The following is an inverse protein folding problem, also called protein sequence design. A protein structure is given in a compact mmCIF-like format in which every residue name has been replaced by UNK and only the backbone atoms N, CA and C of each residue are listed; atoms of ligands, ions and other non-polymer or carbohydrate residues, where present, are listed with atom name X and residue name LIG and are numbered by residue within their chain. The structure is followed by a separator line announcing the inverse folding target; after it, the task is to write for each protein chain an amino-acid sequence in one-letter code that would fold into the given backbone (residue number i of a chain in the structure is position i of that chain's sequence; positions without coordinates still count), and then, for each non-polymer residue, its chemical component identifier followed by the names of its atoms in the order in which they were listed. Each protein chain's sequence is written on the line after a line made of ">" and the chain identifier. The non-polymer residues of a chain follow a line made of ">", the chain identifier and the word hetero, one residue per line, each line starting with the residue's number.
data_IF_661330128515
#
_entry.id   IF_661330128515
#
_cell.length_a   1.000
_cell.length_b   1.000
_cell.length_c   1.000
_cell.angle_alpha   90.00
_cell.angle_beta   90.00
_cell.angle_gamma   90.00
#
_symmetry.space_group_name_H-M   'P 1'
#
loop_
_entity.id
_entity.type
_entity.pdbx_description
1 polymer ?
#
# COMPACT_ATOMS: atom_id res chain seq x y z
N UNK A 1 23.70 -9.96 16.66
CA UNK A 1 24.89 -9.01 17.24
C UNK A 1 24.80 -7.12 16.64
N UNK A 2 25.14 -6.72 18.20
CA UNK A 2 25.18 -5.15 18.46
C UNK A 2 24.07 -3.73 17.93
N UNK A 3 23.59 -3.37 18.72
CA UNK A 3 22.92 -2.12 18.57
C UNK A 3 23.10 -1.41 20.28
N UNK A 4 24.47 -0.71 20.41
CA UNK A 4 23.82 -0.12 21.73
C UNK A 4 24.13 1.47 21.40
N UNK A 5 23.21 2.48 21.63
CA UNK A 5 23.69 3.86 22.05
C UNK A 5 22.53 4.40 23.64
N UNK A 6 23.61 4.13 24.59
CA UNK A 6 23.40 5.06 25.76
C UNK A 6 23.70 6.35 25.41
N UNK A 7 22.91 7.57 25.79
CA UNK A 7 23.14 9.15 26.21
C UNK A 7 22.27 9.50 27.20
N UNK A 8 22.56 9.23 28.65
CA UNK A 8 22.07 10.11 29.29
C UNK A 8 21.89 11.52 28.83
N UNK A 9 20.66 12.44 29.53
CA UNK A 9 21.08 13.85 30.19
C UNK A 9 19.37 14.48 31.01
N UNK A 10 19.79 14.91 32.18
CA UNK A 10 19.12 14.87 33.40
C UNK A 10 17.54 15.61 33.79
N UNK A 11 17.12 15.45 34.74
CA UNK A 11 16.80 16.22 36.19
C UNK A 11 15.75 17.52 35.26
N UNK A 12 14.58 17.84 35.19
CA UNK A 12 13.74 19.07 36.56
C UNK A 12 12.71 18.15 37.26
N UNK A 13 13.22 18.76 38.87
CA UNK A 13 12.27 18.46 39.92
C UNK A 13 12.12 19.47 40.17
N UNK A 14 10.31 20.31 40.40
CA UNK A 14 9.68 20.82 41.94
C UNK A 14 8.34 21.31 40.91
N UNK A 15 7.31 21.12 41.86
CA UNK A 15 6.47 21.83 42.46
C UNK A 15 5.32 21.33 43.28
N UNK A 16 4.84 21.09 44.26
CA UNK A 16 4.15 20.89 45.54
C UNK A 16 3.44 21.81 44.84
N UNK A 17 1.58 21.27 44.84
CA UNK A 17 0.50 21.94 45.20
C UNK A 17 -0.79 21.21 45.04
N UNK A 18 -1.40 21.32 46.32
CA UNK A 18 -2.83 20.65 46.48
C UNK A 18 -3.10 19.22 46.54
N UNK A 19 -3.48 18.36 47.75
CA UNK A 19 -4.41 17.91 47.73
C UNK A 19 -5.50 18.35 47.26
N UNK A 20 -6.25 17.23 46.31
CA UNK A 20 -8.03 17.05 45.76
C UNK A 20 -8.41 15.59 45.60
N UNK A 21 -8.97 15.41 46.65
CA UNK A 21 -9.01 13.77 46.36
C UNK A 21 -10.53 13.93 45.25
N UNK A 22 -9.68 13.73 43.86
CA UNK A 22 -10.46 13.29 43.03
C UNK A 22 -10.39 11.71 43.36
N UNK A 23 -11.66 11.03 43.03
CA UNK A 23 -11.12 9.55 42.33
C UNK A 23 -11.45 9.38 41.20
N UNK A 24 -10.34 8.90 41.44
CA UNK A 24 -10.23 8.61 39.54
C UNK A 24 -11.30 6.98 39.68
N UNK A 25 -12.14 7.13 39.16
CA UNK A 25 -13.35 5.62 39.33
C UNK A 25 -12.92 4.83 37.82
N UNK A 26 -11.80 4.38 38.60
CA UNK A 26 -11.16 3.19 37.37
C UNK A 26 -12.55 2.57 37.18
N UNK A 27 -13.20 2.10 35.93
CA UNK A 27 -13.80 1.10 35.77
C UNK A 27 -12.57 -0.01 34.87
N UNK A 28 -12.97 -0.99 36.24
CA UNK A 28 -11.99 -2.59 35.69
C UNK A 28 -12.86 -3.65 34.90
N UNK A 29 -12.47 -3.90 33.42
CA UNK A 29 -13.59 -4.56 32.83
C UNK A 29 -12.81 -6.07 33.00
N UNK A 30 -13.67 -7.35 33.71
CA UNK A 30 -13.24 -8.39 33.22
C UNK A 30 -13.82 -9.16 32.02
N UNK A 31 -13.31 -8.94 31.08
CA UNK A 31 -13.75 -10.03 29.96
C UNK A 31 -13.66 -11.50 29.97
N UNK A 32 -14.64 -11.89 29.73
CA UNK A 32 -15.24 -13.38 29.43
C UNK A 32 -15.44 -13.91 27.80
N UNK A 33 -14.87 -14.50 27.49
CA UNK A 33 -14.92 -15.69 26.22
C UNK A 33 -15.75 -16.67 26.50
N UNK A 34 -15.91 -17.50 25.97
CA UNK A 34 -16.56 -18.64 25.82
C UNK A 34 -16.53 -20.16 25.23
N UNK A 35 -15.57 -19.27 24.04
CA UNK A 35 -14.52 -19.87 23.11
C UNK A 35 -13.26 -20.18 23.84
N UNK A 36 -12.47 -21.37 24.13
CA UNK A 36 -11.50 -21.77 25.08
C UNK A 36 -10.50 -21.19 24.81
N UNK A 37 -9.88 -20.50 25.73
CA UNK A 37 -8.54 -19.85 26.20
C UNK A 37 -7.39 -20.67 27.11
N UNK A 38 -6.51 -20.58 27.41
CA UNK A 38 -5.69 -20.34 28.89
C UNK A 38 -4.55 -19.21 28.44
N UNK A 39 -4.20 -18.66 29.43
CA UNK A 39 -3.95 -17.42 30.29
C UNK A 39 -2.64 -16.83 29.84
N UNK A 40 -2.60 -15.66 29.42
CA UNK A 40 -1.77 -14.72 29.62
C UNK A 40 -2.15 -13.66 30.64
N UNK A 41 -0.95 -13.85 31.51
CA UNK A 41 -1.36 -13.13 33.00
C UNK A 41 -0.32 -11.85 33.36
N UNK A 42 -0.55 -10.71 32.43
CA UNK A 42 -0.41 -9.84 32.59
C UNK A 42 0.94 -9.02 33.67
N UNK A 43 2.03 -10.13 33.69
CA UNK A 43 3.26 -9.86 34.67
C UNK A 43 4.11 -8.73 33.78
N UNK A 44 4.98 -8.41 34.16
CA UNK A 44 6.06 -7.35 33.25
C UNK A 44 7.02 -8.55 32.84
N UNK A 45 7.57 -8.80 31.91
CA UNK A 45 8.64 -9.14 31.49
C UNK A 45 10.05 -8.96 32.03
N UNK A 46 10.22 -9.43 33.17
CA UNK A 46 11.68 -8.95 33.52
C UNK A 46 12.59 -10.17 32.95
N UNK A 47 13.20 -9.40 31.93
CA UNK A 47 14.04 -10.11 30.87
C UNK A 47 15.75 -10.09 31.66
N UNK A 48 15.49 -10.60 32.12
CA UNK A 48 17.05 -11.42 32.76
C UNK A 48 17.02 -12.92 32.53
N UNK A 49 18.28 -12.90 31.40
CA UNK A 49 18.80 -14.27 31.32
C UNK A 49 17.89 -15.02 29.93
N UNK A 50 19.51 -15.58 28.81
CA UNK A 50 19.13 -16.08 28.13
C UNK A 50 18.63 -17.55 27.95
N UNK A 51 17.33 -17.65 27.89
CA UNK A 51 16.81 -19.03 28.03
C UNK A 51 16.17 -19.04 26.79
N UNK A 52 15.43 -19.71 25.81
CA UNK A 52 15.01 -19.80 24.53
C UNK A 52 13.61 -20.27 25.46
N UNK A 53 12.68 -19.58 25.09
CA UNK A 53 10.76 -19.67 24.91
C UNK A 53 10.32 -20.24 23.84
N UNK A 54 10.02 -21.20 24.08
CA UNK A 54 8.85 -21.77 22.52
C UNK A 54 7.98 -20.95 22.96
N UNK A 55 7.37 -20.06 22.34
CA UNK A 55 5.97 -19.80 22.01
C UNK A 55 5.31 -20.04 20.60
N UNK A 56 4.27 -20.48 21.52
CA UNK A 56 3.19 -21.40 21.04
C UNK A 56 2.58 -19.67 19.87
N UNK A 57 2.71 -20.25 18.76
CA UNK A 57 1.89 -18.97 17.86
C UNK A 57 0.94 -19.75 17.13
N UNK A 58 -0.38 -19.27 17.62
CA UNK A 58 -1.28 -19.64 17.32
C UNK A 58 -1.90 -19.42 15.86
N UNK A 59 -3.30 -21.19 15.73
CA UNK A 59 -3.63 -21.17 14.13
C UNK A 59 -3.63 -19.91 13.48
N UNK A 60 -3.60 -19.01 12.33
CA UNK A 60 -4.13 -18.36 11.41
C UNK A 60 -5.88 -18.28 11.26
N UNK A 61 -6.26 -19.49 12.20
CA UNK A 61 -7.67 -20.01 11.46
C UNK A 61 -8.79 -19.94 12.42
N UNK A 62 -8.28 -19.04 13.50
CA UNK A 62 -9.32 -19.29 14.79
C UNK A 62 -9.65 -17.62 15.41
N UNK A 63 -10.72 -17.32 14.79
CA UNK A 63 -10.86 -15.64 14.81
C UNK A 63 -11.72 -15.61 16.45
N UNK A 64 -10.41 -14.28 17.33
CA UNK A 64 -10.94 -14.32 18.39
C UNK A 64 -10.37 -12.97 19.16
N UNK A 65 -10.43 -13.15 20.17
CA UNK A 65 -10.40 -11.55 21.12
C UNK A 65 -8.88 -11.62 21.80
N UNK A 66 -8.22 -10.67 20.70
CA UNK A 66 -6.77 -10.58 21.01
C UNK A 66 -6.55 -9.74 22.20
N UNK A 67 -7.39 -8.41 22.41
CA UNK A 67 -6.76 -7.32 23.71
C UNK A 67 -8.21 -6.52 23.59
N UNK A 68 -8.86 -6.47 24.89
CA UNK A 68 -9.41 -5.42 25.36
C UNK A 68 -9.52 -4.49 26.36
N UNK A 69 -9.70 -3.17 26.40
CA UNK A 69 -9.01 -1.83 27.07
C UNK A 69 -10.11 -1.20 27.08
N UNK A 70 -10.30 -0.26 28.10
CA UNK A 70 -11.33 0.51 28.36
C UNK A 70 -10.87 1.99 27.89
N UNK A 71 -11.61 2.71 27.13
CA UNK A 71 -11.11 4.54 26.88
C UNK A 71 -12.15 5.05 27.40
N UNK A 72 -11.45 6.42 27.34
CA UNK A 72 -11.97 7.74 28.55
C UNK A 72 -12.25 8.81 27.97
N UNK A 73 -11.18 9.11 26.79
CA UNK A 73 -10.75 10.16 26.30
C UNK A 73 -12.06 10.75 25.11
N UNK A 74 -12.59 10.43 25.23
CA UNK A 74 -14.04 10.71 23.58
C UNK A 74 -15.06 10.07 23.83
N UNK A 75 -15.54 9.98 25.48
CA UNK A 75 -17.07 9.19 26.00
C UNK A 75 -16.31 8.05 26.13
N UNK A 76 -16.58 7.23 27.53
CA UNK A 76 -16.40 6.39 28.31
C UNK A 76 -17.06 5.09 27.30
N UNK A 77 -16.08 4.43 26.79
CA UNK A 77 -16.02 3.11 25.93
C UNK A 77 -15.44 1.99 26.10
N UNK A 78 -15.59 0.38 25.89
CA UNK A 78 -14.76 -0.38 25.79
C UNK A 78 -14.38 -0.69 24.09
N UNK A 79 -12.96 -0.88 23.97
CA UNK A 79 -12.55 -1.41 22.85
C UNK A 79 -12.28 -2.74 22.99
N UNK A 80 -12.43 -4.00 22.00
CA UNK A 80 -12.44 -5.27 21.73
C UNK A 80 -11.60 -5.10 20.90
N UNK A 81 -10.48 -5.78 20.48
CA UNK A 81 -9.21 -5.84 19.50
C UNK A 81 -10.07 -7.45 19.29
N UNK A 82 -10.13 -7.65 17.41
CA UNK A 82 -10.35 -9.56 17.05
C UNK A 82 -8.86 -9.55 16.40
N UNK A 83 -8.81 -11.12 15.95
CA UNK A 83 -7.57 -11.93 15.36
C UNK A 83 -7.75 -10.90 13.86
N UNK A 84 -9.38 -10.82 13.15
CA UNK A 84 -9.62 -10.86 11.87
C UNK A 84 -10.64 -9.36 12.07
N UNK A 85 -10.52 -9.15 10.73
CA UNK A 85 -11.71 -7.55 10.36
C UNK A 85 -12.91 -8.58 10.90
N UNK A 86 -13.88 -7.14 11.91
CA UNK A 86 -15.20 -7.81 12.28
C UNK A 86 -16.24 -7.22 10.79
N UNK A 87 -16.96 -8.09 10.49
CA UNK A 87 -18.39 -7.69 9.62
C UNK A 87 -19.29 -6.72 9.90
N UNK A 88 -18.73 -5.36 9.84
CA UNK A 88 -19.63 -4.20 9.60
C UNK A 88 -21.32 -4.58 9.79
N UNK A 89 -21.79 -5.19 9.24
CA UNK A 89 -22.89 -5.13 8.82
C UNK A 89 -23.94 -6.03 9.87
N UNK A 90 -23.45 -6.79 10.56
CA UNK A 90 -23.81 -8.09 11.79
C UNK A 90 -24.51 -6.97 12.91
N UNK A 91 -25.75 -7.49 13.27
CA UNK A 91 -26.49 -7.03 14.22
C UNK A 91 -25.88 -7.63 15.59
N UNK A 92 -25.01 -7.08 16.67
CA UNK A 92 -24.46 -7.18 17.42
C UNK A 92 -25.21 -7.45 19.06
N UNK A 93 -26.56 -7.05 18.72
CA UNK A 93 -27.31 -7.14 19.95
C UNK A 93 -28.05 -8.81 20.44
N UNK A 94 -27.86 -8.92 21.59
CA UNK A 94 -27.09 -10.27 22.02
C UNK A 94 -26.00 -11.16 21.94
N UNK A 95 -25.12 -10.94 21.22
CA UNK A 95 -23.90 -11.36 20.90
C UNK A 95 -22.97 -10.36 21.75
N UNK A 96 -22.88 -9.32 22.05
CA UNK A 96 -22.53 -8.49 23.00
C UNK A 96 -23.17 -7.80 24.37
N UNK A 97 -22.49 -7.69 25.02
CA UNK A 97 -23.56 -7.44 26.41
C UNK A 97 -22.60 -7.11 27.62
N UNK A 98 -22.87 -6.00 28.10
CA UNK A 98 -22.05 -5.60 29.62
C UNK A 98 -23.13 -5.70 30.83
N UNK A 99 -22.51 -6.60 31.31
CA UNK A 99 -23.24 -6.58 32.77
C UNK A 99 -24.13 -5.76 33.36
N UNK A 100 -25.47 -5.45 33.38
CA UNK A 100 -26.57 -4.17 34.48
C UNK A 100 -26.77 -3.15 33.32
N UNK A 101 -26.56 -3.59 31.74
CA UNK A 101 -26.89 -2.30 30.57
C UNK A 101 -27.92 -3.40 29.58
N UNK A 102 -28.80 -2.23 29.68
CA UNK A 102 -30.23 -3.10 28.63
C UNK A 102 -30.04 -2.74 27.19
N UNK A 103 -29.07 -1.43 27.28
CA UNK A 103 -28.82 -0.79 25.58
C UNK A 103 -27.63 -0.71 25.63
N UNK A 104 -26.63 -0.75 24.70
CA UNK A 104 -25.23 -0.73 23.99
C UNK A 104 -25.40 0.04 22.58
N UNK A 105 -24.67 1.13 22.22
CA UNK A 105 -24.25 1.13 21.40
C UNK A 105 -22.92 0.81 20.56
N UNK A 106 -22.75 0.60 19.48
CA UNK A 106 -21.55 -0.37 18.67
C UNK A 106 -21.08 0.79 17.98
N UNK A 107 -19.98 0.52 17.40
CA UNK A 107 -18.97 0.81 16.17
C UNK A 107 -18.17 -0.13 15.54
N UNK A 108 -17.91 -0.83 14.97
CA UNK A 108 -17.10 -1.54 14.10
C UNK A 108 -16.03 -0.87 13.08
N UNK A 109 -15.17 -0.78 12.96
CA UNK A 109 -14.17 -0.24 13.01
C UNK A 109 -13.11 -1.35 12.46
N UNK A 110 -12.79 -2.09 11.06
CA UNK A 110 -12.13 -3.01 10.76
C UNK A 110 -12.07 -4.54 12.09
N UNK A 111 -11.22 -5.14 12.62
CA UNK A 111 -10.85 -5.30 13.72
C UNK A 111 -10.95 -5.36 15.08
N UNK A 112 -11.39 -3.63 15.14
CA UNK A 112 -12.04 -2.99 16.41
C UNK A 112 -13.56 -2.84 16.60
N UNK A 113 -14.23 -3.69 17.55
CA UNK A 113 -15.35 -3.23 18.23
C UNK A 113 -15.09 -2.31 19.08
N UNK A 114 -15.69 -1.35 18.93
CA UNK A 114 -16.22 0.07 20.13
C UNK A 114 -17.81 -0.17 20.60
N UNK A 115 -17.87 -0.18 22.15
CA UNK A 115 -18.55 -0.91 23.14
C UNK A 115 -18.79 0.60 23.89
N UNK A 116 -19.86 1.57 23.24
CA UNK A 116 -20.41 2.16 24.21
C UNK A 116 -21.44 2.06 25.00
N UNK A 117 -21.11 2.21 26.73
CA UNK A 117 -22.53 2.25 27.70
C UNK A 117 -23.22 3.67 27.57
N UNK A 118 -24.87 3.22 27.53
CA UNK A 118 -25.36 4.61 27.68
C UNK A 118 -24.94 5.12 28.59
N UNK A 119 -24.68 4.65 29.80
CA UNK A 119 -24.46 6.07 30.99
C UNK A 119 -23.05 5.28 31.34
N UNK A 120 -22.41 6.67 32.23
CA UNK A 120 -20.99 5.95 32.71
C UNK A 120 -20.56 5.20 33.41
N UNK A 121 -20.07 4.30 33.29
CA UNK A 121 -20.11 2.98 34.46
C UNK A 121 -18.67 3.56 35.37
N UNK A 122 -18.67 3.25 36.49
CA UNK A 122 -17.69 2.88 37.69
C UNK A 122 -18.00 1.28 38.28
N UNK A 123 -16.45 1.01 39.22
CA UNK A 123 -16.64 -0.21 39.44
C UNK A 123 -15.99 -0.86 38.22
N UNK A 124 -16.58 -2.40 38.67
CA UNK A 124 -16.42 -3.70 38.01
C UNK A 124 -17.45 -4.24 37.27
N UNK A 125 -17.23 -4.47 35.97
CA UNK A 125 -18.34 -4.99 34.98
C UNK A 125 -17.65 -6.20 34.12
N UNK A 126 -18.66 -7.12 33.84
CA UNK A 126 -18.55 -8.12 32.96
C UNK A 126 -18.72 -7.77 31.28
N UNK A 127 -17.99 -7.64 30.40
CA UNK A 127 -18.16 -7.98 28.90
C UNK A 127 -18.29 -9.40 28.52
N UNK A 128 -19.13 -9.35 27.90
CA UNK A 128 -19.60 -10.77 27.52
C UNK A 128 -19.43 -10.42 25.91
N UNK A 129 -19.08 -11.80 25.37
CA UNK A 129 -18.64 -11.38 23.62
C UNK A 129 -19.18 -13.01 23.44
N UNK A 130 -20.05 -12.73 22.48
CA UNK A 130 -21.25 -14.11 22.07
C UNK A 130 -19.87 -14.92 20.69
N UNK A 131 -20.41 -16.08 20.71
CA UNK A 131 -19.41 -16.77 19.33
C UNK A 131 -19.83 -16.64 18.55
N UNK A 132 -21.60 -16.29 17.96
CA UNK A 132 -22.09 -15.50 17.76
C UNK A 132 -21.41 -14.14 16.06
N UNK A 133 -20.41 -14.12 16.99
CA UNK A 133 -19.88 -12.63 16.14
C UNK A 133 -19.23 -13.54 14.93
N UNK A 134 -19.34 -12.69 13.78
CA UNK A 134 -18.70 -12.64 12.26
C UNK A 134 -17.78 -11.97 12.07
N UNK A 135 -16.37 -12.91 11.45
CA UNK A 135 -15.29 -11.49 10.93
C UNK A 135 -15.92 -12.01 9.44
N UNK A 136 -15.47 -10.72 8.41
CA UNK A 136 -15.63 -10.47 7.08
C UNK A 136 -15.94 -11.85 6.24
N UNK A 137 -14.42 -12.87 6.57
CA UNK A 137 -14.64 -14.47 5.83
C UNK A 137 -15.90 -15.29 6.87
N UNK A 138 -17.00 -15.16 6.32
CA UNK A 138 -18.10 -16.48 7.07
C UNK A 138 -17.94 -17.24 5.32
N UNK A 139 -17.84 -18.36 5.70
CA UNK A 139 -17.87 -19.52 4.16
C UNK A 139 -16.83 -19.63 3.55
N UNK A 140 -16.05 -19.39 3.45
CA UNK A 140 -14.80 -19.65 2.62
C UNK A 140 -13.80 -20.91 2.95
N UNK A 141 -14.02 -22.03 2.21
CA UNK A 141 -13.29 -23.34 2.76
C UNK A 141 -11.69 -23.06 1.67
N UNK A 142 -10.81 -22.77 2.80
CA UNK A 142 -9.49 -22.99 1.65
C UNK A 142 -8.66 -24.09 1.58
N UNK A 143 -8.02 -24.52 0.42
CA UNK A 143 -7.79 -25.22 -0.17
C UNK A 143 -6.12 -24.99 -0.04
N UNK A 144 -5.18 -25.56 0.43
CA UNK A 144 -3.98 -25.01 0.58
C UNK A 144 -3.02 -26.26 -0.45
N UNK A 145 -2.29 -25.68 -1.02
CA UNK A 145 -1.19 -26.69 -1.77
C UNK A 145 0.11 -25.93 -1.93
N UNK A 146 1.28 -26.66 -1.38
CA UNK A 146 2.47 -25.68 -1.55
C UNK A 146 3.08 -25.68 -3.05
N UNK A 147 2.38 -25.48 -4.54
CA UNK A 147 2.87 -25.74 -5.12
C UNK A 147 4.07 -25.55 -5.82
N UNK A 148 4.41 -26.81 -5.27
CA UNK A 148 5.89 -27.38 -6.07
C UNK A 148 6.24 -28.39 -7.02
N UNK A 149 4.80 -29.23 -7.20
CA UNK A 149 3.88 -29.92 -8.28
C UNK A 149 2.56 -29.07 -9.58
N UNK A 150 3.02 -28.25 -10.07
CA UNK A 150 2.17 -27.72 -10.94
C UNK A 150 0.80 -28.43 -11.36
N UNK A 151 0.95 -29.75 -11.99
CA UNK A 151 -0.39 -30.68 -11.94
C UNK A 151 -0.84 -31.30 -10.92
N UNK A 152 -0.96 -30.86 -9.51
CA UNK A 152 -1.29 -31.10 -8.40
C UNK A 152 -2.29 -30.07 -8.32
N UNK A 153 -1.45 -28.71 -7.92
CA UNK A 153 -1.83 -27.52 -7.55
C UNK A 153 -2.96 -27.10 -8.52
N UNK A 154 -3.13 -27.56 -10.10
CA UNK A 154 -4.06 -27.52 -11.13
C UNK A 154 -5.76 -28.05 -10.79
N UNK A 155 -5.28 -29.25 -10.62
CA UNK A 155 -6.06 -30.17 -10.01
C UNK A 155 -7.04 -29.67 -8.57
N UNK A 156 -6.32 -29.64 -7.98
CA UNK A 156 -7.10 -29.06 -6.41
C UNK A 156 -7.88 -27.47 -7.05
N UNK A 157 -6.96 -26.66 -7.93
CA UNK A 157 -7.74 -25.50 -8.35
C UNK A 157 -8.99 -25.30 -9.38
N UNK A 158 -8.94 -26.73 -9.76
CA UNK A 158 -9.83 -26.97 -11.07
C UNK A 158 -11.58 -26.59 -10.22
N UNK A 159 -11.61 -27.36 -8.86
CA UNK A 159 -12.97 -27.56 -8.32
C UNK A 159 -13.14 -26.24 -7.31
N UNK A 160 -12.02 -25.32 -7.43
CA UNK A 160 -12.33 -24.47 -6.37
C UNK A 160 -13.16 -23.28 -7.28
N UNK A 161 -13.64 -22.44 -6.44
CA UNK A 161 -14.50 -20.96 -7.17
C UNK A 161 -13.65 -19.92 -7.80
N UNK A 162 -12.53 -19.62 -7.29
CA UNK A 162 -11.34 -19.14 -7.55
C UNK A 162 -9.74 -19.39 -7.10
N UNK A 163 -8.63 -19.24 -7.77
CA UNK A 163 -7.54 -19.80 -7.30
C UNK A 163 -6.37 -18.44 -6.79
N UNK A 164 -5.78 -18.79 -6.03
CA UNK A 164 -4.69 -17.58 -5.71
C UNK A 164 -3.27 -18.17 -5.80
N UNK A 165 -2.70 -17.64 -6.55
CA UNK A 165 -1.30 -18.48 -7.05
C UNK A 165 -0.26 -17.76 -6.58
N UNK A 166 0.36 -17.92 -5.01
CA UNK A 166 1.55 -17.20 -4.87
C UNK A 166 3.09 -17.29 -5.29
N UNK A 167 3.93 -16.39 -6.28
CA UNK A 167 4.72 -16.49 -6.97
C UNK A 167 5.96 -15.72 -6.74
N UNK A 168 6.83 -15.67 -6.40
CA UNK A 168 8.32 -14.67 -6.48
C UNK A 168 9.02 -14.71 -7.12
N UNK A 169 9.83 -13.80 -6.51
CA UNK A 169 11.34 -13.73 -6.60
C UNK A 169 12.05 -14.61 -4.99
N UNK A 170 12.96 -15.42 -4.82
CA UNK A 170 13.53 -15.92 -3.61
C UNK A 170 15.10 -15.42 -3.48
N UNK A 171 15.43 -15.73 -2.42
CA UNK A 171 16.54 -15.17 -2.14
C UNK A 171 17.51 -15.57 -2.27
N UNK A 172 17.27 -16.55 -3.58
CA UNK A 172 18.12 -17.31 -4.47
C UNK A 172 18.74 -16.75 -5.71
N UNK A 173 17.68 -15.91 -6.18
CA UNK A 173 16.92 -14.50 -7.07
C UNK A 173 17.93 -13.82 -6.57
N UNK A 174 17.53 -13.19 -5.43
CA UNK A 174 17.37 -11.62 -4.97
C UNK A 174 18.76 -11.56 -3.70
N UNK A 175 19.99 -12.23 -3.84
CA UNK A 175 20.71 -12.01 -2.92
C UNK A 175 21.61 -10.54 -3.07
N UNK A 176 22.34 -10.94 -1.24
CA UNK A 176 22.88 -9.47 -1.23
C UNK A 176 24.15 -9.53 -1.95
N UNK A 177 24.60 -8.72 -2.54
CA UNK A 177 26.00 -8.39 -3.16
C UNK A 177 26.08 -9.27 -4.59
N UNK A 178 24.86 -9.44 -5.18
CA UNK A 178 24.41 -10.32 -6.24
C UNK A 178 23.66 -9.42 -7.26
N UNK A 179 23.47 -9.48 -8.57
CA UNK A 179 22.85 -9.18 -9.32
C UNK A 179 21.81 -10.17 -10.08
N UNK A 180 20.87 -10.08 -10.37
CA UNK A 180 20.16 -10.71 -10.92
C UNK A 180 20.14 -11.76 -12.74
N UNK A 181 20.47 -12.51 -12.73
CA UNK A 181 20.80 -13.07 -14.09
C UNK A 181 19.85 -13.33 -15.43
N UNK A 182 18.66 -12.66 -14.79
CA UNK A 182 17.31 -12.76 -16.13
C UNK A 182 15.91 -11.98 -15.10
N UNK A 183 15.30 -11.29 -15.93
CA UNK A 183 13.98 -10.57 -15.58
C UNK A 183 12.75 -11.47 -15.05
N UNK A 184 12.68 -12.98 -15.56
CA UNK A 184 11.33 -13.55 -15.47
C UNK A 184 11.58 -14.06 -14.15
N UNK A 185 10.41 -14.52 -13.95
CA UNK A 185 10.62 -15.92 -12.90
C UNK A 185 10.71 -17.22 -13.50
N UNK A 186 11.44 -17.93 -11.78
CA UNK A 186 11.55 -18.95 -11.97
C UNK A 186 10.66 -20.02 -13.17
N UNK A 187 11.23 -21.20 -13.96
CA UNK A 187 10.36 -21.60 -14.85
C UNK A 187 9.84 -22.54 -13.87
N UNK A 188 9.54 -23.20 -12.67
CA UNK A 188 8.80 -23.77 -11.93
C UNK A 188 7.55 -22.58 -11.76
N UNK A 189 7.67 -21.13 -11.13
CA UNK A 189 6.59 -20.26 -10.76
C UNK A 189 5.88 -19.77 -12.14
N UNK A 190 6.39 -19.65 -12.96
CA UNK A 190 5.73 -19.86 -14.48
C UNK A 190 4.93 -21.38 -14.83
N UNK A 191 5.34 -22.27 -14.94
CA UNK A 191 4.67 -23.18 -15.28
C UNK A 191 3.43 -23.74 -14.08
N UNK A 192 3.58 -22.93 -13.01
CA UNK A 192 2.64 -23.20 -11.56
C UNK A 192 1.47 -22.19 -12.25
N UNK A 193 1.86 -20.83 -12.31
CA UNK A 193 0.96 -20.11 -12.83
C UNK A 193 0.10 -20.76 -14.58
N UNK A 194 0.71 -21.17 -15.09
CA UNK A 194 0.05 -21.69 -16.43
C UNK A 194 -0.43 -22.98 -16.44
N UNK A 195 -0.49 -23.64 -15.49
CA UNK A 195 -0.90 -24.97 -14.64
C UNK A 195 -2.14 -24.16 -13.97
N UNK A 196 -2.13 -23.77 -12.90
CA UNK A 196 -3.24 -23.39 -12.42
C UNK A 196 -4.51 -22.42 -13.28
N UNK A 197 -4.24 -21.58 -13.85
CA UNK A 197 -4.71 -20.74 -14.77
C UNK A 197 -5.67 -21.74 -15.97
N UNK A 198 -4.76 -22.45 -16.54
CA UNK A 198 -5.48 -23.27 -17.21
C UNK A 198 -6.35 -24.17 -16.97
N UNK A 199 -6.41 -24.76 -15.67
CA UNK A 199 -7.70 -25.88 -14.89
C UNK A 199 -8.11 -24.91 -14.52
N UNK A 200 -8.13 -23.30 -13.70
CA UNK A 200 -8.77 -22.89 -13.31
C UNK A 200 -9.03 -21.12 -13.93
N UNK A 201 -10.19 -20.32 -14.89
CA UNK A 201 -9.99 -19.36 -15.51
C UNK A 201 -9.91 -17.98 -13.82
N UNK A 202 -10.53 -18.00 -13.01
CA UNK A 202 -10.47 -17.22 -11.98
C UNK A 202 -9.13 -17.27 -10.89
N UNK A 203 -8.18 -17.38 -11.68
CA UNK A 203 -6.92 -17.70 -10.98
C UNK A 203 -6.70 -16.17 -10.90
N UNK A 204 -6.19 -15.97 -9.13
CA UNK A 204 -4.97 -14.43 -9.14
C UNK A 204 -3.44 -14.70 -8.64
N UNK A 205 -3.09 -14.15 -9.50
CA UNK A 205 -1.38 -13.95 -9.17
C UNK A 205 -0.90 -13.20 -8.32
N UNK A 206 -0.58 -13.81 -6.96
CA UNK A 206 -0.15 -12.54 -6.19
C UNK A 206 1.84 -12.47 -6.43
N UNK A 207 2.15 -11.60 -7.01
CA UNK A 207 3.96 -11.33 -6.78
C UNK A 207 4.36 -10.66 -5.62
N UNK A 208 5.73 -11.86 -4.76
CA UNK A 208 6.34 -11.16 -4.03
C UNK A 208 7.99 -11.04 -4.77
N UNK A 209 8.12 -9.55 -5.02
CA UNK A 209 9.21 -9.17 -5.81
C UNK A 209 10.53 -8.09 -5.29
N UNK A 210 11.41 -7.96 -5.53
CA UNK A 210 12.34 -6.48 -4.90
C UNK A 210 12.15 -5.67 -6.60
N UNK A 211 12.49 -6.11 -7.74
CA UNK A 211 12.47 -5.13 -8.53
C UNK A 211 11.30 -5.64 -9.76
N UNK A 212 11.52 -5.34 -11.07
CA UNK A 212 10.32 -5.27 -12.11
C UNK A 212 11.02 -6.87 -12.78
N UNK A 213 10.10 -7.40 -13.26
CA UNK A 213 9.87 -8.40 -14.06
C UNK A 213 9.08 -8.47 -15.53
N UNK A 214 10.22 -9.19 -16.42
CA UNK A 214 9.39 -9.52 -17.67
C UNK A 214 8.37 -10.81 -17.43
N UNK A 215 7.25 -10.49 -17.67
CA UNK A 215 5.62 -11.30 -17.52
C UNK A 215 5.44 -11.96 -18.81
N UNK A 216 5.62 -12.02 -19.77
CA UNK A 216 5.30 -11.87 -21.25
C UNK A 216 4.71 -13.37 -20.94
N UNK A 217 5.03 -14.51 -20.29
CA UNK A 217 4.94 -15.82 -20.63
C UNK A 217 3.86 -16.27 -20.02
N UNK A 218 3.25 -15.11 -18.86
CA UNK A 218 2.48 -15.63 -18.14
C UNK A 218 0.73 -14.27 -18.08
N UNK A 219 1.48 -13.27 -17.76
CA UNK A 219 0.65 -12.06 -17.64
C UNK A 219 -1.11 -12.35 -18.61
N UNK A 220 -1.42 -12.56 -19.86
CA UNK A 220 -1.91 -12.33 -20.57
C UNK A 220 -3.40 -13.75 -20.13
N UNK A 221 -2.58 -14.62 -19.55
CA UNK A 221 -3.69 -15.93 -19.54
C UNK A 221 -3.90 -15.85 -17.87
N UNK A 222 -4.03 -15.01 -17.19
CA UNK A 222 -4.52 -14.53 -15.75
C UNK A 222 -5.32 -13.01 -15.68
N UNK A 223 -6.93 -13.14 -15.34
CA UNK A 223 -7.96 -12.52 -14.80
C UNK A 223 -7.17 -10.90 -13.61
N UNK A 224 -6.35 -11.73 -13.18
CA UNK A 224 -5.79 -10.26 -12.25
C UNK A 224 -3.60 -10.79 -11.82
N UNK A 225 -3.76 -9.90 -11.50
CA UNK A 225 -2.42 -10.15 -10.79
C UNK A 225 -2.57 -8.83 -10.14
N UNK A 226 -1.49 -8.87 -8.47
CA UNK A 226 -1.45 -8.34 -7.87
C UNK A 226 0.43 -8.16 -7.42
N UNK A 227 0.99 -6.87 -7.24
CA UNK A 227 1.77 -7.02 -7.17
C UNK A 227 2.39 -6.72 -5.47
N UNK A 228 2.81 -7.15 -4.85
CA UNK A 228 3.24 -6.86 -3.11
C UNK A 228 4.29 -6.96 -2.97
N UNK A 229 4.66 -7.09 -3.43
CA UNK A 229 6.77 -6.39 -3.56
C UNK A 229 7.38 -7.12 -2.52
N UNK A 230 7.90 -6.38 -1.45
CA UNK A 230 8.57 -7.38 0.12
C UNK A 230 7.32 -7.06 0.78
N UNK A 231 6.20 -7.37 1.40
CA UNK A 231 5.42 -6.52 2.01
C UNK A 231 5.67 -6.49 3.47
N UNK A 232 6.91 -7.29 4.14
CA UNK A 232 7.08 -6.71 5.71
C UNK A 232 6.27 -7.87 6.64
N UNK A 233 6.12 -7.90 7.89
CA UNK A 233 5.51 -8.49 8.59
C UNK A 233 4.14 -8.71 8.56
N UNK A 234 3.07 -7.74 8.29
CA UNK A 234 1.64 -7.51 8.27
C UNK A 234 1.50 -8.02 6.65
N UNK A 235 2.28 -7.98 5.82
CA UNK A 235 2.37 -8.48 4.17
C UNK A 235 1.05 -9.53 3.59
N UNK A 236 0.53 -10.76 4.84
CA UNK A 236 -0.31 -11.40 4.73
C UNK A 236 -1.84 -10.95 4.58
N UNK A 237 -1.89 -10.41 5.72
CA UNK A 237 -3.15 -8.92 6.86
C UNK A 237 -3.08 -7.97 5.03
N UNK A 238 -2.60 -7.23 4.69
CA UNK A 238 -2.31 -6.37 3.86
C UNK A 238 -2.78 -6.97 2.74
N UNK A 239 -2.12 -8.21 1.92
CA UNK A 239 -2.76 -8.96 0.75
C UNK A 239 -4.04 -9.28 0.86
N UNK A 240 -4.54 -9.71 2.22
CA UNK A 240 -5.71 -10.37 2.09
C UNK A 240 -6.90 -9.23 2.04
N UNK A 241 -6.49 -8.06 2.95
CA UNK A 241 -7.72 -6.99 2.78
C UNK A 241 -8.24 -6.22 1.44
N UNK A 242 -7.08 -6.39 0.42
CA UNK A 242 -7.56 -6.38 -0.75
C UNK A 242 -7.71 -7.32 -1.48
N UNK A 243 -7.49 -8.34 -1.72
CA UNK A 243 -8.12 -9.65 -1.46
C UNK A 243 -9.87 -9.47 -1.94
N UNK A 244 -10.15 -9.38 -0.74
CA UNK A 244 -11.48 -9.25 -0.23
C UNK A 244 -12.23 -8.30 -0.60
N UNK A 245 -11.28 -7.18 -1.07
CA UNK A 245 -11.86 -6.02 -1.11
C UNK A 245 -12.00 -4.92 0.16
N UNK A 246 -11.72 -5.29 1.12
CA UNK A 246 -12.01 -4.30 2.42
C UNK A 246 -11.06 -3.06 2.09
N UNK A 247 -10.04 -3.01 1.67
CA UNK A 247 -9.25 -2.07 1.02
C UNK A 247 -8.93 -2.46 -0.50
N UNK A 248 -9.03 -0.72 -1.11
CA UNK A 248 -9.37 -0.40 -2.55
C UNK A 248 -7.70 -0.45 -2.84
N UNK A 249 -7.00 -0.98 -3.70
CA UNK A 249 -5.62 -0.76 -4.21
C UNK A 249 -5.55 0.58 -5.04
N UNK A 250 -4.74 1.20 -4.45
CA UNK A 250 -4.49 2.51 -5.01
C UNK A 250 -3.16 2.83 -5.04
N UNK A 251 -2.01 2.02 -5.29
CA UNK A 251 -0.66 2.19 -5.68
C UNK A 251 -0.15 1.97 -7.15
N UNK A 252 0.68 3.03 -7.57
CA UNK A 252 1.38 3.38 -9.02
C UNK A 252 2.95 2.77 -9.08
N UNK A 253 3.34 2.02 -9.75
CA UNK A 253 4.06 0.88 -10.21
C UNK A 253 5.47 2.22 -10.31
N UNK A 254 6.42 2.00 -9.28
CA UNK A 254 7.29 3.25 -9.10
C UNK A 254 8.76 3.09 -10.42
N UNK A 255 8.25 1.99 -11.29
CA UNK A 255 9.38 1.95 -12.36
C UNK A 255 8.46 1.21 -13.60
N UNK A 256 8.88 1.38 -14.62
CA UNK A 256 8.36 0.84 -16.06
C UNK A 256 8.95 -0.81 -15.67
N UNK A 257 8.20 -1.65 -16.50
CA UNK A 257 8.48 -3.45 -16.58
C UNK A 257 8.72 -3.33 -17.70
N UNK A 258 9.30 -4.07 -18.44
CA UNK A 258 9.64 -4.22 -20.33
C UNK A 258 8.61 -5.59 -20.60
N UNK A 259 8.77 -5.30 -21.84
CA UNK A 259 8.05 -6.86 -22.00
C UNK A 259 9.29 -7.56 -22.80
N UNK A 260 10.71 -7.06 -22.87
CA UNK A 260 11.55 -7.88 -23.01
C UNK A 260 12.97 -7.73 -22.32
N UNK A 261 14.21 -8.05 -21.75
CA UNK A 261 14.99 -7.41 -21.15
C UNK A 261 15.66 -6.83 -22.21
N UNK A 262 15.74 -7.07 -23.99
CA UNK A 262 16.15 -6.37 -24.56
C UNK A 262 15.73 -4.29 -25.08
N UNK A 263 14.74 -4.27 -24.38
CA UNK A 263 13.67 -3.01 -24.27
C UNK A 263 14.69 -1.95 -23.15
N UNK A 264 15.79 -2.79 -22.34
CA UNK A 264 16.33 -1.83 -21.47
C UNK A 264 17.45 -1.73 -21.65
N UNK A 265 18.57 -0.58 -21.60
CA UNK A 265 19.89 -0.59 -21.51
C UNK A 265 21.02 -1.41 -20.94
N UNK A 266 21.83 -2.00 -22.33
CA UNK A 266 22.84 -2.70 -22.18
C UNK A 266 23.56 -2.81 -20.91
N UNK A 267 23.06 -3.60 -19.70
CA UNK A 267 23.92 -3.40 -18.34
C UNK A 267 24.96 -4.81 -18.04
N UNK A 268 26.05 -4.02 -18.05
CA UNK A 268 27.30 -5.37 -17.63
C UNK A 268 27.15 -5.10 -16.34
N UNK A 269 27.21 -6.32 -14.92
CA UNK A 269 27.31 -6.76 -13.85
C UNK A 269 28.73 -6.79 -13.45
N UNK A 270 29.44 -6.63 -14.39
CA UNK A 270 30.67 -6.92 -14.04
C UNK A 270 31.71 -5.69 -14.18
N UNK A 271 31.15 -4.53 -14.63
CA UNK A 271 31.79 -3.25 -15.42
C UNK A 271 31.56 -2.21 -13.91
N UNK A 272 32.98 -1.81 -13.75
CA UNK A 272 33.29 -0.85 -12.01
C UNK A 272 33.02 0.19 -12.51
N UNK A 273 32.61 0.67 -14.36
CA UNK A 273 31.85 1.95 -14.36
C UNK A 273 30.55 1.56 -15.07
N UNK A 274 29.71 2.54 -14.78
CA UNK A 274 28.50 2.68 -15.47
C UNK A 274 28.28 4.09 -15.93
N UNK A 275 28.22 4.35 -17.30
CA UNK A 275 27.77 5.52 -17.92
C UNK A 275 26.20 5.81 -18.07
N UNK A 276 25.71 7.04 -17.01
CA UNK A 276 24.45 7.66 -17.11
C UNK A 276 24.49 8.68 -18.05
N UNK A 277 23.47 8.60 -18.98
CA UNK A 277 22.58 10.03 -19.69
C UNK A 277 20.91 10.40 -19.05
N UNK A 278 20.73 10.74 -19.41
CA UNK A 278 19.28 11.57 -19.14
C UNK A 278 18.59 10.38 -19.51
N UNK A 279 18.55 9.34 -20.16
CA UNK A 279 17.41 8.61 -20.80
C UNK A 279 17.86 6.98 -20.08
N UNK A 280 17.14 6.76 -18.77
CA UNK A 280 17.17 5.83 -17.86
C UNK A 280 16.12 5.12 -17.00
N UNK A 281 15.21 4.51 -16.96
CA UNK A 281 14.21 3.76 -17.20
C UNK A 281 13.48 4.08 -17.94
N UNK A 282 11.85 4.44 -17.16
CA UNK A 282 10.92 4.77 -18.44
C UNK A 282 11.07 5.89 -19.80
N UNK A 283 12.20 6.67 -19.07
CA UNK A 283 12.81 7.97 -19.94
C UNK A 283 13.49 7.16 -21.32
N UNK A 284 14.13 6.00 -20.78
CA UNK A 284 15.07 5.57 -22.16
C UNK A 284 13.79 5.07 -22.91
N UNK A 285 12.66 3.90 -22.34
CA UNK A 285 11.68 3.85 -23.00
C UNK A 285 11.12 4.71 -23.72
N UNK A 286 10.09 5.92 -23.21
CA UNK A 286 10.10 6.78 -23.82
C UNK A 286 10.80 7.76 -25.02
N UNK A 287 12.06 7.80 -25.07
CA UNK A 287 12.92 8.05 -26.41
C UNK A 287 12.91 6.94 -27.30
N UNK A 288 13.43 5.81 -26.71
CA UNK A 288 13.17 4.79 -28.18
C UNK A 288 12.05 4.33 -28.55
N UNK A 289 10.81 4.88 -27.87
CA UNK A 289 9.81 4.67 -28.91
C UNK A 289 8.44 3.13 -28.67
N UNK A 290 9.56 2.49 -27.56
CA UNK A 290 9.22 1.05 -26.71
C UNK A 290 8.04 1.50 -25.50
N UNK A 291 7.16 0.10 -25.65
CA UNK A 291 5.64 0.13 -25.23
C UNK A 291 6.54 -0.82 -24.23
N UNK A 292 6.39 -0.65 -22.70
CA UNK A 292 6.59 -1.71 -22.02
C UNK A 292 4.82 -2.20 -21.68
N UNK A 293 5.49 -3.42 -20.81
CA UNK A 293 4.27 -4.40 -20.38
C UNK A 293 3.56 -3.20 -19.27
N UNK A 294 4.08 -2.75 -18.78
CA UNK A 294 3.69 -1.58 -17.79
C UNK A 294 4.36 -0.37 -17.07
N UNK A 295 3.68 0.75 -17.65
CA UNK A 295 4.53 2.15 -17.31
C UNK A 295 4.60 2.20 -16.16
N UNK A 296 5.51 3.13 -16.08
CA UNK A 296 5.77 4.33 -14.73
C UNK A 296 4.73 4.69 -14.21
N UNK A 297 4.31 4.65 -13.17
CA UNK A 297 3.16 5.26 -12.42
C UNK A 297 2.03 4.15 -12.88
N UNK A 298 2.17 3.12 -13.65
CA UNK A 298 1.22 2.34 -13.80
C UNK A 298 0.45 1.68 -12.40
N UNK A 299 -0.86 1.32 -12.35
CA UNK A 299 -1.79 1.04 -11.40
C UNK A 299 -3.46 0.91 -11.19
N UNK A 300 -3.35 0.16 -10.91
CA UNK A 300 -5.36 -0.56 -11.31
C UNK A 300 -6.43 0.03 -9.55
N UNK A 301 -7.27 0.63 -9.89
CA UNK A 301 -7.75 0.13 -8.60
C UNK A 301 -9.33 -0.88 -8.70
N UNK A 302 -10.36 -0.92 -7.70
CA UNK A 302 -11.62 -1.53 -7.83
C UNK A 302 -12.51 -0.17 -8.08
N UNK A 303 -12.36 1.44 -8.38
CA UNK A 303 -12.81 2.25 -9.07
C UNK A 303 -11.81 2.14 -10.22
N UNK A 304 -12.55 3.59 -11.07
CA UNK A 304 -12.55 4.14 -12.24
C UNK A 304 -11.94 5.96 -12.00
N UNK A 305 -11.25 6.68 -12.43
CA UNK A 305 -11.04 7.82 -12.22
C UNK A 305 -11.18 8.34 -13.52
N UNK A 306 -12.08 9.45 -14.15
CA UNK A 306 -11.63 10.37 -15.20
C UNK A 306 -11.05 11.95 -15.01
N UNK A 307 -10.06 12.25 -16.29
CA UNK A 307 -9.69 13.60 -15.90
C UNK A 307 -9.88 14.75 -16.95
N UNK A 308 -10.25 15.80 -16.34
CA UNK A 308 -11.00 17.47 -16.94
C UNK A 308 -10.33 18.06 -16.76
N UNK A 309 -9.93 19.03 -17.77
CA UNK A 309 -9.62 20.80 -17.16
C UNK A 309 -8.41 20.78 -17.26
N UNK A 310 -7.48 20.60 -17.77
CA UNK A 310 -6.11 20.77 -17.35
C UNK A 310 -5.99 22.31 -17.81
N UNK A 311 -5.42 22.78 -17.06
CA UNK A 311 -4.82 24.38 -17.06
C UNK A 311 -3.39 24.09 -16.78
N UNK A 312 -2.64 24.98 -17.09
CA UNK A 312 -1.22 24.98 -17.20
C UNK A 312 -0.72 26.65 -17.05
N UNK A 313 -0.16 27.01 -16.17
CA UNK A 313 0.64 29.04 -16.29
C UNK A 313 1.61 29.05 -15.47
N UNK A 314 2.53 29.44 -16.53
CA UNK A 314 3.78 29.82 -15.51
C UNK A 314 3.90 31.33 -15.41
N UNK A 315 4.14 30.75 -14.29
CA UNK A 315 4.25 32.05 -13.12
C UNK A 315 5.97 32.55 -13.22
N UNK A 316 6.82 33.01 -12.46
CA UNK A 316 7.59 33.72 -12.31
C UNK A 316 8.90 32.83 -11.52
N UNK A 317 8.38 31.92 -10.45
CA UNK A 317 8.92 30.96 -10.25
C UNK A 317 8.01 29.29 -9.86
N UNK A 318 7.20 29.73 -10.63
CA UNK A 318 6.22 28.03 -10.76
C UNK A 318 5.86 27.71 -12.04
N UNK A 319 5.45 26.74 -12.36
CA UNK A 319 4.79 26.52 -13.31
C UNK A 319 3.52 25.57 -12.18
N UNK A 320 2.40 26.42 -12.30
CA UNK A 320 0.86 25.92 -11.78
C UNK A 320 0.26 24.77 -13.02
N UNK A 321 -0.21 23.72 -12.18
CA UNK A 321 -1.01 23.00 -13.23
C UNK A 321 -2.55 22.84 -12.39
N UNK A 322 -3.45 22.85 -12.75
CA UNK A 322 -4.71 22.28 -12.31
C UNK A 322 -5.45 21.45 -12.97
N UNK A 323 -6.17 20.25 -12.45
CA UNK A 323 -6.63 19.21 -13.11
C UNK A 323 -8.13 18.40 -12.20
N UNK A 324 -8.90 18.38 -12.98
CA UNK A 324 -10.41 17.97 -12.52
C UNK A 324 -9.69 16.40 -12.46
N UNK A 325 -10.59 15.40 -11.09
CA UNK A 325 -10.38 14.25 -11.21
C UNK A 325 -11.72 14.14 -10.47
N UNK A 326 -12.31 13.36 -11.45
CA UNK A 326 -13.81 12.05 -10.86
C UNK A 326 -13.77 10.75 -10.65
N UNK A 327 -14.15 10.61 -9.42
CA UNK A 327 -14.45 9.09 -9.63
C UNK A 327 -15.59 8.80 -10.02
N UNK A 328 -15.56 7.70 -11.22
CA UNK A 328 -16.44 7.42 -11.50
C UNK A 328 -17.00 6.30 -12.06
N UNK A 329 -16.51 5.10 -10.69
CA UNK A 329 -17.06 4.24 -10.28
C UNK A 329 -17.97 4.10 -9.13
N UNK A 330 -18.13 3.12 -8.66
CA UNK A 330 -19.29 2.32 -7.85
C UNK A 330 -18.41 2.17 -6.48
N UNK A 331 -17.59 2.65 -6.21
CA UNK A 331 -16.47 2.66 -4.81
C UNK A 331 -15.91 3.86 -4.80
N UNK A 332 -16.06 3.92 -3.11
CA UNK A 332 -14.51 4.93 -3.03
C UNK A 332 -13.46 4.54 -3.30
N UNK A 333 -12.79 5.33 -3.45
CA UNK A 333 -10.99 5.12 -3.83
C UNK A 333 -10.33 6.32 -3.94
N UNK A 334 -9.27 6.22 -3.69
CA UNK A 334 -7.75 6.93 -3.70
C UNK A 334 -7.13 6.75 -5.20
N UNK A 335 -6.65 8.10 -6.01
CA UNK A 335 -6.22 8.36 -6.86
C UNK A 335 -4.89 9.37 -6.70
N UNK A 336 -3.48 8.93 -7.50
CA UNK A 336 -2.48 9.63 -7.11
C UNK A 336 -2.49 10.07 -8.85
N UNK A 337 -2.74 11.41 -9.16
CA UNK A 337 -2.30 12.45 -10.02
C UNK A 337 -0.94 12.83 -10.53
N UNK A 338 -0.44 11.99 -11.31
CA UNK A 338 0.83 12.38 -11.70
C UNK A 338 0.75 13.28 -12.77
N UNK A 339 2.04 14.54 -12.57
CA UNK A 339 2.33 15.47 -13.50
C UNK A 339 3.81 15.51 -13.82
N UNK A 340 3.96 15.08 -15.01
CA UNK A 340 5.31 15.04 -15.91
C UNK A 340 5.41 16.39 -16.93
N UNK A 341 7.14 16.75 -17.24
CA UNK A 341 6.99 17.61 -17.69
C UNK A 341 7.74 17.20 -19.19
N UNK A 342 7.95 17.77 -20.51
CA UNK A 342 9.06 17.81 -21.58
C UNK A 342 9.24 19.10 -21.76
N UNK A 343 10.89 19.26 -21.30
CA UNK A 343 11.40 20.68 -21.80
C UNK A 343 11.76 20.25 -23.12
N UNK A 344 11.94 21.84 -23.79
CA UNK A 344 12.41 21.78 -25.11
C UNK A 344 13.06 21.38 -25.88
N UNK A 345 14.50 21.18 -24.85
CA UNK A 345 15.78 19.82 -25.43
C UNK A 345 16.17 20.75 -26.83
N UNK A 346 16.26 21.86 -26.45
CA UNK A 346 17.10 22.39 -28.07
C UNK A 346 18.68 22.75 -27.26
N UNK A 347 18.70 22.87 -25.92
CA UNK A 347 20.24 23.61 -25.49
C UNK A 347 21.17 21.93 -25.19
N UNK A 348 20.27 20.80 -24.70
CA UNK A 348 20.46 19.98 -24.23
C UNK A 348 19.79 18.33 -24.53
N UNK A 349 19.90 17.33 -25.37
CA UNK A 349 19.13 16.21 -25.37
C UNK A 349 17.99 16.10 -23.60
N UNK A 350 16.96 15.94 -23.82
CA UNK A 350 16.12 15.46 -22.89
C UNK A 350 14.74 14.57 -22.73
N UNK A 351 14.81 13.82 -22.01
CA UNK A 351 13.48 13.09 -21.86
C UNK A 351 12.28 14.00 -22.22
N UNK A 352 11.51 12.54 -22.73
CA UNK A 352 10.41 13.23 -23.67
C UNK A 352 9.08 13.77 -22.79
N UNK A 353 9.40 12.85 -21.44
CA UNK A 353 8.90 14.03 -20.26
C UNK A 353 9.27 13.22 -19.09
N UNK A 354 9.25 13.91 -18.02
CA UNK A 354 9.77 13.61 -16.49
C UNK A 354 8.66 13.90 -15.02
N UNK A 355 8.63 13.52 -14.45
CA UNK A 355 8.07 13.45 -13.03
C UNK A 355 8.23 14.92 -12.78
N UNK A 356 7.59 15.45 -11.93
CA UNK A 356 7.71 16.87 -11.32
C UNK A 356 6.79 17.28 -10.29
N UNK A 357 5.95 16.38 -10.44
CA UNK A 357 4.80 16.46 -9.31
C UNK A 357 4.00 15.34 -9.19
N UNK A 358 3.13 14.71 -7.98
CA UNK A 358 2.06 14.37 -7.87
C UNK A 358 1.23 14.78 -6.53
N UNK A 359 0.09 13.93 -6.94
CA UNK A 359 -0.75 14.34 -5.39
C UNK A 359 -1.70 13.31 -5.24
N UNK A 360 -2.03 12.56 -4.25
CA UNK A 360 -2.80 11.77 -3.64
C UNK A 360 -3.99 12.57 -3.31
N UNK A 361 -5.26 12.11 -3.78
CA UNK A 361 -6.77 12.08 -3.66
C UNK A 361 -7.52 10.97 -3.60
N UNK A 362 -8.04 11.33 -2.40
CA UNK A 362 -9.20 10.23 -2.15
C UNK A 362 -10.58 10.68 -2.37
N UNK A 363 -11.57 10.26 -3.04
CA UNK A 363 -12.89 10.55 -3.81
C UNK A 363 -13.92 9.75 -3.27
N UNK A 364 -15.30 9.74 -3.03
CA UNK A 364 -16.69 9.27 -3.07
C UNK A 364 -16.80 9.01 -4.39
N UNK A 365 -17.49 7.78 -4.63
CA UNK A 365 -18.84 7.49 -5.95
C UNK A 365 -19.10 9.06 -7.06
N UNK A 366 -18.57 9.51 -7.70
CA UNK A 366 -18.97 10.78 -8.63
C UNK A 366 -18.58 11.92 -7.98
N UNK A 367 -17.76 11.90 -6.98
CA UNK A 367 -17.29 12.93 -6.69
C UNK A 367 -16.42 13.56 -7.53
N UNK A 368 -16.38 14.97 -7.49
CA UNK A 368 -14.49 15.63 -8.50
C UNK A 368 -14.33 16.27 -6.75
N UNK A 369 -12.78 16.33 -7.51
CA UNK A 369 -12.13 17.58 -7.06
C UNK A 369 -10.76 17.88 -7.82
N UNK A 370 -10.76 19.18 -8.21
CA UNK A 370 -9.83 19.96 -8.46
C UNK A 370 -7.98 20.00 -7.51
N UNK A 371 -7.35 19.28 -8.51
CA UNK A 371 -5.89 19.22 -7.74
C UNK A 371 -5.03 20.18 -8.65
N UNK A 372 -4.21 20.75 -7.81
CA UNK A 372 -3.72 21.33 -8.11
C UNK A 372 -1.93 21.35 -7.51
N UNK A 373 -1.53 21.37 -8.70
CA UNK A 373 0.25 20.67 -9.05
C UNK A 373 1.05 22.10 -9.13
N UNK A 374 2.33 21.73 -8.53
CA UNK A 374 3.02 23.15 -8.79
C UNK A 374 4.48 22.57 -9.28
N UNK A 375 5.38 23.27 -9.98
CA UNK A 375 6.78 22.45 -10.69
C UNK A 375 7.56 23.71 -10.67
N UNK A 376 8.22 23.93 -9.51
CA UNK A 376 9.32 25.15 -9.35
C UNK A 376 10.21 24.98 -10.21
N UNK A 377 10.84 26.12 -11.07
CA UNK A 377 11.65 26.55 -12.41
C UNK A 377 13.08 26.02 -11.77
N UNK A 378 13.36 25.40 -10.40
CA UNK A 378 15.04 25.24 -10.70
C UNK A 378 14.33 23.64 -10.90
N UNK A 379 13.27 23.10 -10.70
CA UNK A 379 12.94 21.73 -10.99
C UNK A 379 13.45 21.54 -12.59
N UNK A 380 13.43 22.45 -13.64
CA UNK A 380 13.08 22.29 -14.86
C UNK A 380 14.55 22.25 -15.62
N UNK A 381 15.54 23.11 -14.71
CA UNK A 381 16.94 23.14 -15.09
C UNK A 381 17.55 22.31 -15.26
N UNK A 382 19.01 22.31 -16.02
CA UNK A 382 19.89 20.58 -16.67
C UNK A 382 20.78 21.42 -16.20
N UNK A 383 22.03 20.44 -16.28
CA UNK A 383 23.64 20.76 -16.20
C UNK A 383 24.64 20.83 -17.50
N UNK A 384 25.11 22.33 -17.42
CA UNK A 384 25.25 22.50 -18.80
C UNK A 384 27.50 22.10 -17.93
N UNK A 385 27.15 21.27 -19.11
CA UNK A 385 28.81 20.67 -18.90
C UNK A 385 29.85 21.28 -18.97
N UNK A 386 29.85 22.50 -20.41
CA UNK A 386 30.46 23.55 -20.99
C UNK A 386 30.90 24.51 -19.78
N UNK A 387 29.84 25.17 -19.30
CA UNK A 387 29.59 26.14 -18.02
C UNK A 387 30.05 25.36 -16.85
N UNK A 388 29.99 24.17 -16.63
CA UNK A 388 29.99 22.90 -14.86
C UNK A 388 28.71 23.83 -14.11
N UNK A 389 27.74 23.85 -14.53
CA UNK A 389 26.49 24.24 -13.61
C UNK A 389 25.21 24.54 -14.12
N UNK A 390 24.48 24.52 -13.57
CA UNK A 390 22.56 24.53 -13.49
C UNK A 390 22.49 25.41 -14.38
N UNK A 391 22.18 25.21 -15.44
CA UNK A 391 20.72 25.99 -16.72
C UNK A 391 19.95 25.91 -16.73
N UNK A 392 19.11 27.09 -17.30
CA UNK A 392 17.56 26.79 -17.61
C UNK A 392 17.40 27.18 -18.98
N UNK A 393 16.71 26.39 -19.86
CA UNK A 393 16.00 26.75 -21.13
C UNK A 393 14.44 27.04 -21.12
N UNK A 394 14.62 28.78 -22.03
CA UNK A 394 13.62 29.37 -22.29
C UNK A 394 12.58 28.49 -23.77
N UNK A 395 11.83 28.21 -22.93
CA UNK A 395 10.64 27.83 -24.38
C UNK A 395 9.76 27.47 -24.40
N UNK A 396 9.24 26.87 -24.84
CA UNK A 396 7.66 26.00 -24.65
C UNK A 396 8.06 24.05 -23.83
N UNK A 397 7.26 24.49 -22.98
CA UNK A 397 7.67 23.24 -22.08
C UNK A 397 5.83 22.21 -22.30
N UNK A 398 5.67 21.11 -22.44
CA UNK A 398 4.94 20.14 -22.68
C UNK A 398 4.65 19.81 -21.16
N UNK A 399 3.21 20.06 -20.42
CA UNK A 399 3.06 19.60 -19.64
C UNK A 399 1.71 18.34 -20.06
N UNK A 400 1.77 17.18 -18.56
CA UNK A 400 1.02 16.06 -19.04
C UNK A 400 0.88 16.07 -17.46
N UNK A 401 -0.76 15.37 -17.44
CA UNK A 401 -1.31 14.83 -16.44
C UNK A 401 -2.45 13.92 -16.30
N UNK A 402 -2.08 13.18 -15.14
CA UNK A 402 -3.44 11.90 -15.44
C UNK A 402 -2.66 10.84 -14.15
N UNK A 403 -3.52 9.91 -14.61
CA UNK A 403 -3.35 8.54 -13.70
C UNK A 403 -2.20 7.59 -14.21
N UNK A 404 -1.47 7.61 -14.76
CA UNK A 404 -0.31 6.94 -15.34
C UNK A 404 -0.27 6.06 -16.08
N UNK A 405 -1.93 5.76 -16.95
CA UNK A 405 -2.46 5.37 -17.73
C UNK A 405 -1.73 6.14 -19.42
N UNK A 406 -1.21 6.46 -20.52
CA UNK A 406 -0.88 6.84 -21.46
C UNK A 406 -2.30 7.61 -22.45
N UNK A 407 -3.02 6.70 -22.32
CA UNK A 407 -4.43 6.77 -23.20
C UNK A 407 -5.45 8.28 -22.18
N UNK A 408 -5.16 8.01 -21.26
CA UNK A 408 -5.75 8.75 -20.23
C UNK A 408 -5.05 10.27 -19.79
N UNK A 409 -3.96 10.49 -19.83
CA UNK A 409 -3.33 11.70 -19.86
C UNK A 409 -3.63 12.73 -20.35
N UNK A 410 -4.28 13.82 -19.94
CA UNK A 410 -4.06 14.91 -20.69
C UNK A 410 -2.99 15.88 -20.79
N UNK A 411 -2.72 16.95 -21.75
CA UNK A 411 -1.67 17.34 -22.44
C UNK A 411 -1.72 18.96 -22.40
N UNK A 412 -1.15 19.60 -22.26
CA UNK A 412 -0.97 21.07 -22.27
C UNK A 412 0.48 21.23 -22.89
N UNK A 413 0.24 23.05 -23.46
CA UNK A 413 1.98 23.65 -23.08
C UNK A 413 2.09 24.57 -22.65
N UNK A 414 3.10 25.23 -22.07
CA UNK A 414 3.14 26.36 -21.44
C UNK A 414 4.42 27.24 -21.66
N UNK A 415 4.46 28.37 -22.19
CA UNK A 415 5.94 29.24 -22.42
C UNK A 415 6.07 29.32 -21.12
N UNK A 416 7.73 29.10 -20.88
CA UNK A 416 8.10 29.56 -19.78
C UNK A 416 9.18 30.51 -20.29
N UNK A 417 9.68 31.40 -20.07
CA UNK A 417 10.75 32.48 -19.78
C UNK A 417 11.57 32.78 -18.93
N UNK A 418 12.71 32.81 -19.48
CA UNK A 418 13.87 33.56 -18.49
C UNK A 418 13.75 34.64 -17.56
N UNK A 419 13.01 35.69 -18.03
CA UNK A 419 12.72 36.84 -17.20
C UNK A 419 11.39 36.78 -16.19
N UNK A 420 11.31 37.04 -15.26
CA UNK A 420 10.57 36.85 -14.57
C UNK A 420 9.21 37.82 -15.37
N UNK A 421 8.21 37.72 -15.79
CA UNK A 421 7.19 38.78 -16.16
C UNK A 421 6.83 39.22 -14.80
N UNK A 422 7.28 40.60 -15.35
CA UNK A 422 6.57 41.56 -14.52
C UNK A 422 7.88 42.46 -14.09
N UNK A 423 7.60 43.87 -14.26
CA UNK A 423 7.97 44.76 -14.34
C UNK A 423 7.54 46.03 -14.61
#
# INVERSE_FOLDING_TARGET
>A
EYFTIDENYPYIEKGKGCDCPKEETKMVVKAVWSGGVRAVNGKELGISRTDEQEVEIPSLSDFKVVNVRVDQASGQHVVVQFSDPLNEKQNLAGLVSLTGLASLEFQIQDNLLRVYPPVRQTGSSTLTIEAGIRNVVTNVELIMDPGHLPPVAALKAKDADAAIVFVGLTEKDETEGHDRKGMTLSPMHEELIRAVAAANPRTIVVLSCGSALVTENWIDRVPAALVAWYPGMEGGNAIARVLFGLTNPSAKLPMAWPKSEADLPVFDNKSLTVDYDYFYGYRHLDKEGIEPRFHFGHGLSYTSFAYSNLKAEAGPESIRVTVNVTNTGDRPGDEIVLLFVGAPGKAVPRPVKELKAFSRVSLAPGETRSVSLSVKRDALRYWDDVAKGWAFESGEYRVMAGGGKPAGMLSGTVVVSTTPQGE
#
